data_IF_384752556256
#
_entry.id   IF_384752556256
#
_cell.length_a   1.000
_cell.length_b   1.000
_cell.length_c   1.000
_cell.angle_alpha   90.00
_cell.angle_beta   90.00
_cell.angle_gamma   90.00
#
_symmetry.space_group_name_H-M   'P 1'
#
loop_
_entity.id
_entity.type
_entity.pdbx_description
1 polymer ?
#
# COMPACT_ATOMS: atom_id res chain seq x y z
N UNK A 1 -1.78 -1.37 33.10
CA UNK A 1 -1.81 -0.92 31.78
C UNK A 1 -0.79 0.84 31.99
N UNK A 2 0.46 1.02 31.27
CA UNK A 2 1.29 2.04 31.13
C UNK A 2 1.27 2.33 30.14
N UNK A 3 0.77 3.70 29.78
CA UNK A 3 1.11 4.41 28.50
C UNK A 3 2.04 5.24 28.27
N UNK A 4 3.11 5.04 27.50
CA UNK A 4 3.88 5.76 27.28
C UNK A 4 3.86 6.62 26.00
N UNK A 5 4.18 8.21 26.05
CA UNK A 5 4.03 8.91 24.94
C UNK A 5 4.87 8.95 24.16
N UNK A 6 5.02 8.87 23.27
CA UNK A 6 5.46 8.80 22.02
C UNK A 6 5.16 8.82 20.78
N UNK A 7 5.79 10.17 19.76
CA UNK A 7 4.73 10.88 18.52
C UNK A 7 4.44 9.71 17.56
N UNK A 8 3.23 9.61 17.68
CA UNK A 8 2.48 8.70 16.14
C UNK A 8 1.97 7.71 16.27
N UNK A 9 3.04 6.66 16.76
CA UNK A 9 2.72 5.19 16.99
C UNK A 9 2.56 5.18 18.18
N UNK A 10 1.35 4.36 18.97
CA UNK A 10 1.37 4.12 20.39
C UNK A 10 1.41 2.60 20.60
N UNK A 11 2.91 2.39 21.29
CA UNK A 11 2.93 0.84 21.54
C UNK A 11 2.61 0.69 22.97
N UNK A 12 1.34 -0.16 23.27
CA UNK A 12 1.03 -0.78 23.95
C UNK A 12 2.04 -2.00 24.99
N UNK A 13 2.22 -1.73 25.83
CA UNK A 13 2.85 -2.90 26.60
C UNK A 13 2.31 -3.30 27.68
N UNK A 14 2.23 -4.89 26.80
CA UNK A 14 1.37 -5.95 27.60
C UNK A 14 2.61 -6.78 28.37
N UNK A 15 3.27 -6.56 29.40
CA UNK A 15 4.09 -7.86 30.45
C UNK A 15 3.06 -8.56 30.68
N UNK A 16 3.89 -9.93 29.76
CA UNK A 16 3.57 -11.13 30.20
C UNK A 16 5.22 -11.81 30.52
N UNK A 17 5.14 -12.63 31.47
CA UNK A 17 6.37 -13.11 32.42
C UNK A 17 6.90 -13.57 31.93
N UNK A 18 8.48 -13.72 32.16
CA UNK A 18 9.95 -14.04 32.16
C UNK A 18 9.98 -14.45 30.84
N UNK A 19 11.12 -13.39 29.95
CA UNK A 19 11.88 -12.99 29.06
C UNK A 19 11.59 -13.03 27.21
N UNK A 20 10.23 -11.83 28.04
CA UNK A 20 9.82 -11.31 26.70
C UNK A 20 10.39 -10.58 25.39
N UNK A 21 10.45 -10.20 24.44
CA UNK A 21 10.09 -9.57 23.19
C UNK A 21 9.03 -8.83 23.44
N UNK A 22 9.23 -7.40 23.78
CA UNK A 22 8.39 -6.49 23.85
C UNK A 22 7.46 -6.77 22.47
N UNK A 23 6.49 -7.13 22.36
CA UNK A 23 5.48 -7.09 21.08
C UNK A 23 4.88 -5.96 20.91
N UNK A 24 5.11 -5.33 20.08
CA UNK A 24 4.53 -3.83 19.94
C UNK A 24 3.12 -3.54 19.10
N UNK A 25 2.06 -3.26 19.75
CA UNK A 25 0.87 -3.35 19.05
C UNK A 25 0.75 -2.14 18.65
N UNK A 26 -0.26 -2.35 17.22
CA UNK A 26 -0.95 -1.16 16.87
C UNK A 26 -2.58 -1.42 16.85
N UNK A 27 -2.91 -0.05 17.02
CA UNK A 27 -4.47 -0.41 16.80
C UNK A 27 -4.96 -0.04 15.17
N UNK A 28 -5.43 -1.29 14.63
CA UNK A 28 -6.69 -0.43 13.36
C UNK A 28 -8.21 -0.30 13.62
N UNK A 29 -8.75 0.08 13.17
CA UNK A 29 -10.37 0.74 13.03
C UNK A 29 -10.47 1.12 11.53
N UNK A 30 -11.87 1.01 11.34
CA UNK A 30 -12.75 0.34 10.38
C UNK A 30 -13.28 -0.68 9.97
N UNK A 31 -14.20 -0.93 9.31
CA UNK A 31 -14.64 -1.96 8.80
C UNK A 31 -13.42 -2.59 7.55
N UNK A 32 -13.10 -1.75 6.66
CA UNK A 32 -12.76 -2.36 5.73
C UNK A 32 -11.07 -2.57 6.21
N UNK A 33 -10.11 -1.77 6.52
CA UNK A 33 -8.75 -2.31 7.22
C UNK A 33 -8.70 -3.31 8.32
N UNK A 34 -9.87 -3.77 8.62
CA UNK A 34 -9.99 -4.75 10.08
C UNK A 34 -10.27 -5.90 8.87
N UNK A 35 -11.32 -5.98 8.11
CA UNK A 35 -11.59 -6.99 7.39
C UNK A 35 -10.56 -7.50 5.87
N UNK A 36 -9.49 -6.40 5.92
CA UNK A 36 -8.55 -7.05 4.59
C UNK A 36 -7.22 -7.48 5.89
N UNK A 37 -7.14 -6.76 6.28
CA UNK A 37 -5.95 -7.32 7.77
C UNK A 37 -6.10 -9.02 8.06
N UNK A 38 -8.06 -9.24 8.02
CA UNK A 38 -7.97 -10.96 8.47
C UNK A 38 -7.87 -11.45 7.17
N UNK A 39 -8.38 -11.01 6.13
CA UNK A 39 -7.86 -11.89 5.11
C UNK A 39 -6.66 -12.64 4.42
N UNK A 40 -5.77 -10.72 4.39
CA UNK A 40 -4.14 -10.91 4.54
C UNK A 40 -3.63 -12.31 5.11
N UNK A 41 -4.28 -12.40 6.61
CA UNK A 41 -3.41 -13.03 7.39
C UNK A 41 -1.83 -13.21 7.97
N UNK A 42 -1.72 -11.78 7.71
CA UNK A 42 -0.17 -11.86 7.69
C UNK A 42 -0.04 -11.41 9.26
N UNK A 43 -1.37 -10.53 9.61
CA UNK A 43 -1.21 -9.89 11.44
C UNK A 43 -1.89 -10.68 12.37
N UNK A 44 -1.16 -10.86 13.52
CA UNK A 44 -1.75 -11.63 14.53
C UNK A 44 -2.52 -10.52 15.31
N UNK A 45 -3.95 -11.24 15.42
CA UNK A 45 -4.69 -10.10 16.13
C UNK A 45 -5.10 -10.19 17.92
N UNK A 46 -4.86 -10.11 18.46
CA UNK A 46 -5.12 -10.04 20.22
C UNK A 46 -6.66 -9.97 20.28
N UNK A 47 -7.31 -8.66 19.91
CA UNK A 47 -8.54 -8.64 20.05
C UNK A 47 -9.38 -7.69 19.10
N UNK A 48 -10.51 -7.86 18.73
CA UNK A 48 -11.23 -7.38 17.98
C UNK A 48 -12.65 -7.19 18.67
N UNK A 49 -12.95 -5.67 18.75
CA UNK A 49 -13.58 -4.93 19.37
C UNK A 49 -14.97 -4.50 18.35
N UNK A 50 -16.22 -4.53 18.86
CA UNK A 50 -17.39 -3.87 17.76
C UNK A 50 -18.25 -3.50 18.77
N UNK A 51 -18.82 -2.04 18.18
CA UNK A 51 -19.85 -1.37 18.51
C UNK A 51 -21.32 -2.26 18.97
N UNK A 52 -21.69 -2.27 20.07
CA UNK A 52 -22.93 -3.26 20.24
C UNK A 52 -24.31 -2.59 19.46
N UNK A 53 -24.35 -0.62 19.02
CA UNK A 53 -25.50 -0.38 18.95
C UNK A 53 -25.08 -0.72 17.41
N UNK A 54 -24.07 -0.78 16.76
CA UNK A 54 -24.65 -1.04 15.25
C UNK A 54 -24.58 -2.50 15.05
N UNK A 55 -25.67 -2.41 14.19
CA UNK A 55 -25.83 -3.65 13.31
C UNK A 55 -26.64 -3.78 12.31
N UNK A 56 -25.39 -3.34 11.09
CA UNK A 56 -25.51 -3.14 9.98
C UNK A 56 -24.98 -4.23 9.31
N UNK A 57 -25.26 -5.10 7.73
CA UNK A 57 -25.01 -6.02 6.97
C UNK A 57 -23.40 -6.60 7.33
N UNK A 58 -23.10 -5.20 6.77
CA UNK A 58 -21.51 -5.11 6.81
C UNK A 58 -20.83 -5.75 8.30
N UNK A 59 -21.12 -5.05 9.06
CA UNK A 59 -20.50 -5.69 10.37
C UNK A 59 -20.67 -6.69 10.82
N UNK A 60 -21.75 -7.44 10.71
CA UNK A 60 -22.57 -8.85 10.66
C UNK A 60 -21.62 -9.81 9.85
N UNK A 61 -21.49 -9.07 8.34
CA UNK A 61 -20.37 -10.16 7.68
C UNK A 61 -19.02 -10.35 8.42
N UNK A 62 -18.27 -9.05 8.87
CA UNK A 62 -17.09 -8.88 9.17
C UNK A 62 -16.82 -9.91 11.31
N UNK A 63 -18.20 -9.77 11.42
CA UNK A 63 -18.26 -10.64 12.66
C UNK A 63 -18.14 -12.24 12.62
N UNK A 64 -18.89 -12.50 11.40
CA UNK A 64 -18.67 -13.70 10.62
C UNK A 64 -17.60 -14.12 10.52
N UNK A 65 -16.80 -13.56 9.62
CA UNK A 65 -15.79 -13.91 9.46
C UNK A 65 -14.39 -13.88 10.21
N UNK A 66 -14.46 -12.72 11.20
CA UNK A 66 -13.70 -13.15 12.50
C UNK A 66 -14.24 -14.27 13.36
N UNK A 67 -15.19 -15.16 13.70
CA UNK A 67 -15.62 -16.08 13.76
C UNK A 67 -15.15 -17.19 12.88
N UNK A 68 -14.99 -17.43 11.79
CA UNK A 68 -14.53 -18.38 10.90
C UNK A 68 -13.36 -18.27 11.14
N UNK A 69 -12.76 -17.64 11.25
CA UNK A 69 -11.12 -17.53 11.74
C UNK A 69 -10.66 -17.88 13.30
N UNK A 70 -11.59 -17.73 13.97
CA UNK A 70 -11.43 -18.50 15.02
C UNK A 70 -11.00 -16.83 16.43
N UNK A 71 -10.92 -15.86 15.66
CA UNK A 71 -10.67 -14.79 16.43
C UNK A 71 -11.77 -14.29 17.45
N UNK A 72 -11.22 -13.34 18.64
CA UNK A 72 -12.21 -13.14 19.65
C UNK A 72 -12.76 -11.97 19.17
N UNK A 73 -13.95 -11.44 19.51
CA UNK A 73 -14.25 -10.59 19.30
C UNK A 73 -15.56 -10.33 20.59
N UNK A 74 -15.10 -9.19 21.09
CA UNK A 74 -15.91 -8.43 22.13
C UNK A 74 -16.74 -7.41 21.71
N UNK A 75 -17.64 -7.00 22.41
CA UNK A 75 -19.03 -5.88 22.25
C UNK A 75 -18.68 -4.56 23.25
N UNK A 76 -18.64 -3.70 22.64
CA UNK A 76 -18.33 -2.26 23.52
C UNK A 76 -19.47 -1.25 23.29
N UNK A 77 -19.75 -0.15 24.11
CA UNK A 77 -20.22 0.38 23.88
C UNK A 77 -19.15 1.88 22.47
N UNK A 78 -20.17 2.31 21.91
CA UNK A 78 -19.44 3.43 20.72
C UNK A 78 -18.62 4.27 21.70
N UNK A 79 -18.77 5.10 22.58
CA UNK A 79 -17.72 6.19 23.21
C UNK A 79 -16.54 5.27 23.51
N UNK A 80 -16.81 3.96 23.67
CA UNK A 80 -15.05 3.11 24.26
C UNK A 80 -14.62 2.68 22.98
N UNK A 81 -15.26 2.50 22.07
CA UNK A 81 -14.26 2.55 20.97
C UNK A 81 -13.78 3.71 20.10
N UNK A 82 -14.56 4.67 20.32
CA UNK A 82 -13.83 6.37 19.92
C UNK A 82 -12.81 6.54 20.67
N UNK A 83 -12.46 6.18 22.20
CA UNK A 83 -11.92 6.23 23.59
C UNK A 83 -10.43 6.11 22.82
N UNK A 84 -10.69 4.17 22.27
CA UNK A 84 -9.52 3.20 22.11
C UNK A 84 -9.47 3.82 20.96
N UNK A 85 -10.04 4.13 19.69
CA UNK A 85 -9.50 5.04 18.45
C UNK A 85 -8.68 6.00 18.74
N UNK A 86 -8.94 6.99 19.32
CA UNK A 86 -9.09 8.74 19.45
C UNK A 86 -9.55 9.22 18.29
N UNK A 87 -10.84 8.43 17.41
CA UNK A 87 -11.39 8.94 16.81
C UNK A 87 -12.86 8.72 16.65
N UNK A 88 -13.81 9.53 15.97
CA UNK A 88 -15.05 9.20 15.51
C UNK A 88 -15.02 7.94 14.50
N UNK A 89 -14.31 8.23 13.71
CA UNK A 89 -14.12 7.47 11.97
C UNK A 89 -13.58 6.29 12.30
N UNK A 90 -13.92 5.55 13.12
CA UNK A 90 -13.69 3.88 13.93
C UNK A 90 -14.91 2.96 13.30
N UNK A 91 -16.15 3.34 12.69
CA UNK A 91 -17.11 2.69 11.86
C UNK A 91 -17.41 1.53 12.81
N UNK A 92 -17.31 1.81 14.25
CA UNK A 92 -18.04 0.63 15.22
C UNK A 92 -16.77 -0.55 15.02
N UNK A 93 -15.66 -0.68 14.71
CA UNK A 93 -14.43 -1.33 14.82
C UNK A 93 -13.47 -1.37 15.15
N UNK A 94 -12.53 -1.41 16.26
CA UNK A 94 -11.31 -1.60 16.66
C UNK A 94 -10.73 -2.72 16.99
N UNK A 95 -9.46 -2.87 16.01
CA UNK A 95 -8.84 -4.50 16.67
C UNK A 95 -7.45 -4.05 17.03
N UNK A 96 -7.01 -4.45 18.11
CA UNK A 96 -5.41 -4.92 18.47
C UNK A 96 -4.58 -5.87 17.81
N UNK A 97 -3.64 -5.37 16.82
CA UNK A 97 -3.32 -6.15 16.02
C UNK A 97 -1.55 -6.00 16.71
N UNK A 98 -0.50 -7.24 16.21
CA UNK A 98 0.63 -6.97 16.38
C UNK A 98 1.14 -5.97 15.05
N UNK A 99 2.06 -5.59 15.21
CA UNK A 99 2.58 -4.40 14.47
C UNK A 99 3.24 -4.98 12.90
N UNK A 100 2.93 -4.23 12.12
CA UNK A 100 3.67 -5.15 10.89
C UNK A 100 4.86 -5.49 10.53
N UNK A 101 5.49 -6.42 10.37
CA UNK A 101 6.35 -6.66 10.22
C UNK A 101 6.92 -5.57 8.76
N UNK A 102 8.16 -4.92 8.34
CA UNK A 102 8.54 -4.63 7.28
C UNK A 102 9.46 -5.41 6.83
N UNK A 103 9.73 -5.32 5.62
CA UNK A 103 10.75 -6.07 4.69
C UNK A 103 11.61 -5.35 4.89
N UNK A 104 13.30 -5.96 4.24
CA UNK A 104 14.29 -5.12 3.58
C UNK A 104 14.26 -5.76 2.29
N UNK A 105 15.39 -4.52 1.41
CA UNK A 105 15.01 -4.38 -0.32
C UNK A 105 15.61 -5.81 -0.79
N UNK A 106 16.31 -6.41 -0.26
CA UNK A 106 16.19 -7.66 -0.44
C UNK A 106 14.87 -9.30 -0.68
N UNK A 107 14.15 -8.71 0.41
CA UNK A 107 13.29 -9.63 0.69
C UNK A 107 11.83 -9.09 -0.64
N UNK A 108 12.18 -7.89 -0.71
CA UNK A 108 11.58 -7.60 -2.02
C UNK A 108 11.63 -8.11 -3.22
N UNK A 109 13.29 -8.85 -3.39
CA UNK A 109 13.11 -9.63 -4.60
C UNK A 109 13.16 -11.29 -4.61
N UNK A 110 12.57 -11.69 -2.95
CA UNK A 110 12.06 -12.74 -3.21
C UNK A 110 11.35 -13.35 -4.20
N UNK A 111 11.20 -14.41 -4.93
CA UNK A 111 10.29 -15.13 -5.69
C UNK A 111 8.85 -14.82 -5.08
N UNK A 112 7.57 -14.40 -6.07
CA UNK A 112 6.45 -14.57 -5.73
C UNK A 112 6.18 -15.76 -6.04
N UNK A 113 4.85 -17.21 -5.92
CA UNK A 113 4.51 -17.91 -6.73
C UNK A 113 3.84 -17.32 -8.00
N UNK A 114 4.40 -17.40 -9.20
CA UNK A 114 3.73 -17.15 -10.52
C UNK A 114 3.76 -15.59 -10.71
N UNK A 115 4.76 -15.41 -10.07
CA UNK A 115 5.74 -13.85 -10.76
C UNK A 115 6.69 -13.68 -12.23
N UNK A 116 6.32 -13.08 -12.93
CA UNK A 116 7.56 -13.35 -13.72
C UNK A 116 9.10 -12.22 -12.89
N UNK A 117 9.95 -13.02 -13.20
CA UNK A 117 11.12 -12.47 -12.69
C UNK A 117 11.49 -11.18 -13.33
N UNK A 118 11.45 -10.72 -14.49
CA UNK A 118 11.94 -9.77 -15.69
C UNK A 118 11.06 -8.51 -15.79
N UNK A 119 10.05 -8.04 -14.53
CA UNK A 119 9.43 -6.42 -14.72
C UNK A 119 8.65 -6.76 -13.54
N UNK A 120 9.57 -6.46 -12.98
CA UNK A 120 9.38 -5.75 -11.83
C UNK A 120 8.62 -4.16 -11.45
N UNK A 121 7.39 -3.95 -10.81
CA UNK A 121 7.52 -2.51 -10.76
C UNK A 121 7.60 -2.33 -8.88
N UNK A 122 8.29 -1.49 -8.58
CA UNK A 122 8.01 -0.98 -7.10
C UNK A 122 8.23 0.82 -7.19
N UNK A 123 7.12 1.08 -6.11
CA UNK A 123 7.15 2.27 -5.52
C UNK A 123 8.00 3.00 -4.33
N UNK A 124 8.67 3.86 -4.50
CA UNK A 124 9.83 4.46 -3.33
C UNK A 124 8.96 5.86 -3.01
N UNK A 125 9.06 6.45 -2.08
CA UNK A 125 8.50 7.36 -0.96
C UNK A 125 9.65 7.80 -0.48
N UNK A 126 9.66 9.12 -0.73
CA UNK A 126 10.92 10.40 -0.56
C UNK A 126 9.96 11.23 0.30
N UNK A 127 10.11 11.04 1.68
CA UNK A 127 9.52 12.14 2.39
C UNK A 127 8.08 12.40 2.37
N UNK A 128 7.45 11.57 2.17
CA UNK A 128 5.62 11.34 2.17
C UNK A 128 5.44 11.35 3.70
N UNK A 129 5.13 12.86 3.83
CA UNK A 129 4.66 13.05 5.48
C UNK A 129 3.05 12.87 6.16
N UNK A 130 2.80 12.91 4.93
CA UNK A 130 0.90 13.07 5.47
C UNK A 130 0.10 12.14 5.67
N UNK A 131 -0.58 10.91 6.83
CA UNK A 131 -0.78 9.93 6.63
C UNK A 131 -1.47 9.98 5.49
N UNK A 132 -2.45 10.91 5.25
CA UNK A 132 -3.81 10.43 4.39
C UNK A 132 -3.13 10.10 2.60
N UNK A 133 -2.02 11.09 2.71
CA UNK A 133 -1.36 10.86 0.85
C UNK A 133 -0.65 9.75 0.99
N UNK A 134 0.48 9.15 1.83
CA UNK A 134 0.78 7.72 2.36
C UNK A 134 -0.40 6.79 2.02
N UNK A 135 -1.48 6.88 2.78
CA UNK A 135 -2.77 6.00 2.78
C UNK A 135 -2.84 5.64 1.46
N UNK A 136 -3.62 6.83 0.56
CA UNK A 136 -3.64 6.83 -0.89
C UNK A 136 -3.18 6.65 -1.60
N UNK A 137 -1.52 6.97 -1.65
CA UNK A 137 -0.36 6.16 -2.58
C UNK A 137 -0.36 4.50 -2.50
N UNK A 138 -0.77 4.07 -0.98
CA UNK A 138 -0.54 2.62 -0.89
C UNK A 138 -1.86 2.33 -1.41
N UNK A 139 -2.98 2.39 -1.29
CA UNK A 139 -4.07 2.09 -2.07
C UNK A 139 -3.78 2.09 -3.55
N UNK A 140 -3.40 2.86 -4.12
CA UNK A 140 -3.25 3.08 -5.64
C UNK A 140 -2.17 2.35 -6.01
N UNK A 141 -1.21 1.74 -5.50
CA UNK A 141 -0.36 1.37 -5.34
C UNK A 141 -0.54 -0.24 -5.95
N UNK A 142 -1.43 -0.45 -5.21
CA UNK A 142 -2.22 -1.84 -4.64
C UNK A 142 -2.72 -2.19 -6.04
N UNK A 143 -3.63 -0.85 -6.24
CA UNK A 143 -4.54 -1.22 -7.14
C UNK A 143 -3.64 -1.33 -8.67
N UNK A 144 -2.80 -0.74 -9.22
CA UNK A 144 -1.82 -0.81 -9.84
C UNK A 144 -0.89 -2.23 -10.16
N UNK A 145 -0.84 -2.97 -9.08
CA UNK A 145 -0.43 -3.75 -9.13
C UNK A 145 1.36 -3.91 -9.22
N UNK A 146 1.51 -2.76 -8.23
CA UNK A 146 2.90 -2.48 -7.41
C UNK A 146 3.45 -3.82 -7.08
N UNK A 147 4.65 -3.86 -7.52
CA UNK A 147 5.16 -5.61 -6.78
C UNK A 147 5.76 -5.27 -5.25
N UNK A 148 6.40 -4.03 -5.13
CA UNK A 148 6.64 -3.62 -3.82
C UNK A 148 6.98 -2.09 -3.15
N UNK A 149 6.88 -1.77 -2.12
CA UNK A 149 7.26 -0.47 -1.65
C UNK A 149 8.04 0.19 -0.65
N UNK A 150 8.77 1.09 -0.95
CA UNK A 150 10.07 1.35 -0.02
C UNK A 150 9.65 2.78 0.82
N UNK A 151 9.88 2.52 1.92
CA UNK A 151 9.38 3.58 2.60
C UNK A 151 10.43 3.98 3.91
N UNK A 152 10.96 5.36 3.96
CA UNK A 152 12.26 5.73 4.66
C UNK A 152 11.48 5.71 6.32
N UNK A 153 12.13 5.35 7.31
CA UNK A 153 12.05 5.24 8.56
C UNK A 153 12.15 7.05 9.15
N UNK A 154 12.44 7.39 8.40
CA UNK A 154 12.53 9.06 9.21
C UNK A 154 12.06 10.33 8.46
N UNK A 155 11.54 11.39 8.70
CA UNK A 155 11.25 12.22 7.72
C UNK A 155 9.97 11.52 6.88
N UNK A 156 8.92 10.60 7.13
CA UNK A 156 8.17 10.45 6.54
C UNK A 156 6.81 9.62 7.32
N UNK A 157 5.48 9.82 6.70
CA UNK A 157 4.46 8.96 7.97
C UNK A 157 4.81 7.98 8.19
N UNK A 158 4.54 8.03 9.08
CA UNK A 158 5.03 6.21 9.61
C UNK A 158 3.24 5.34 8.94
N UNK A 159 3.14 4.32 8.95
CA UNK A 159 2.02 3.34 8.64
C UNK A 159 1.32 3.32 9.90
N UNK A 160 0.53 4.79 10.08
CA UNK A 160 -0.59 4.69 11.20
C UNK A 160 -1.86 4.46 11.00
N UNK A 161 -2.44 3.99 11.72
CA UNK A 161 -4.01 3.51 11.72
C UNK A 161 -4.62 4.10 10.75
N UNK A 162 -4.43 5.68 10.86
CA UNK A 162 -5.15 6.78 9.52
C UNK A 162 -4.09 6.25 8.17
N UNK A 163 -3.14 5.85 7.67
CA UNK A 163 -2.73 5.62 6.57
C UNK A 163 -3.29 3.99 6.46
N UNK A 164 -3.15 3.41 7.30
CA UNK A 164 -4.04 1.83 6.79
C UNK A 164 -5.47 2.22 6.70
N UNK A 165 -6.25 3.26 7.42
CA UNK A 165 -7.50 3.02 7.04
C UNK A 165 -7.89 4.12 5.45
N UNK A 166 -7.20 4.86 5.47
CA UNK A 166 -6.79 5.66 3.87
C UNK A 166 -6.81 5.14 2.98
N UNK A 167 -5.63 4.09 2.61
CA UNK A 167 -5.29 2.83 2.17
C UNK A 167 -6.47 1.98 2.34
N UNK A 168 -7.71 1.84 2.56
CA UNK A 168 -8.58 1.12 2.83
C UNK A 168 -8.62 -0.97 2.73
N UNK A 169 -7.06 -0.92 3.62
CA UNK A 169 -6.67 -2.36 3.14
C UNK A 169 -5.38 -2.60 2.67
N UNK A 170 -5.42 -1.83 2.00
CA UNK A 170 -4.42 -2.00 0.77
C UNK A 170 -2.54 -2.40 1.53
N UNK A 171 -2.66 -1.62 2.50
CA UNK A 171 -1.56 -1.78 3.28
C UNK A 171 -1.23 -3.40 3.55
N UNK A 172 -1.72 -3.71 3.84
CA UNK A 172 -1.77 -5.26 4.37
C UNK A 172 -1.53 -6.29 3.40
N UNK A 173 -1.62 -5.94 2.05
CA UNK A 173 -1.60 -6.97 1.11
C UNK A 173 0.08 -6.55 0.37
N UNK A 174 0.21 -5.09 0.26
CA UNK A 174 1.42 -4.73 -0.26
C UNK A 174 3.05 -5.12 0.58
N UNK A 175 3.69 -5.69 -0.50
CA UNK A 175 4.90 -5.80 0.38
C UNK A 175 5.78 -4.70 0.45
N UNK A 176 6.12 -4.17 1.92
CA UNK A 176 6.46 -2.97 2.26
C UNK A 176 7.98 -3.16 2.61
N UNK A 177 8.82 -2.53 2.22
CA UNK A 177 10.28 -2.32 2.49
C UNK A 177 10.50 -1.01 3.23
N UNK A 178 11.24 -1.26 4.62
CA UNK A 178 11.70 0.15 5.47
C UNK A 178 13.31 0.51 5.29
N UNK A 179 13.29 1.31 5.03
CA UNK A 179 15.15 1.48 4.88
C UNK A 179 15.06 2.81 5.74
N UNK A 180 16.58 3.65 6.14
CA UNK A 180 16.87 4.18 7.07
C UNK A 180 17.70 5.36 6.30
N UNK A 181 17.63 5.36 4.89
CA UNK A 181 18.72 5.52 3.73
C UNK A 181 17.95 5.76 2.66
N UNK A 182 17.08 6.49 1.64
CA UNK A 182 16.42 5.73 0.37
C UNK A 182 17.62 5.82 -0.55
N UNK A 183 18.84 7.00 -0.53
CA UNK A 183 19.73 6.68 -1.65
C UNK A 183 20.39 5.57 -1.59
N UNK A 184 20.93 5.12 -0.90
CA UNK A 184 21.67 3.64 -0.60
C UNK A 184 20.60 2.91 -1.17
N UNK A 185 19.28 2.70 -0.62
CA UNK A 185 18.44 2.11 -1.00
C UNK A 185 18.09 2.28 -2.88
N UNK A 186 17.87 3.16 -3.08
CA UNK A 186 18.14 2.97 -4.56
C UNK A 186 19.57 2.74 -5.56
N UNK A 187 20.44 2.86 -4.93
CA UNK A 187 21.79 2.67 -5.40
C UNK A 187 21.69 0.79 -5.10
N UNK A 188 21.29 0.30 -4.60
CA UNK A 188 21.11 -1.39 -4.17
C UNK A 188 20.00 -1.88 -5.53
N UNK A 189 19.21 -0.70 -5.82
CA UNK A 189 18.02 -1.38 -6.62
C UNK A 189 18.56 -1.11 -7.79
N UNK A 190 19.43 -0.05 -8.41
CA UNK A 190 20.41 0.07 -9.70
C UNK A 190 21.14 -1.23 -9.90
N UNK A 191 21.73 -1.64 -9.29
CA UNK A 191 22.95 -2.72 -8.85
C UNK A 191 22.31 -4.34 -9.38
N UNK A 192 20.71 -4.30 -8.95
CA UNK A 192 19.55 -5.49 -9.42
C UNK A 192 18.83 -5.10 -10.73
N UNK A 193 19.64 -4.07 -11.60
CA UNK A 193 19.14 -3.88 -12.93
C UNK A 193 18.18 -3.10 -13.01
N UNK A 194 17.29 -2.17 -11.92
CA UNK A 194 16.21 -1.51 -11.69
C UNK A 194 16.67 0.07 -12.11
N UNK A 195 15.66 0.45 -13.19
CA UNK A 195 15.81 2.03 -13.53
C UNK A 195 15.05 2.72 -12.61
N UNK A 196 15.71 3.77 -11.75
CA UNK A 196 15.08 4.53 -10.91
C UNK A 196 14.86 5.67 -11.51
N UNK A 197 13.66 5.83 -11.51
CA UNK A 197 12.67 7.13 -12.41
C UNK A 197 12.34 8.15 -11.46
N UNK A 198 12.21 9.10 -10.93
CA UNK A 198 11.98 10.24 -10.46
C UNK A 198 10.55 11.05 -11.02
N UNK A 199 9.55 11.41 -10.61
CA UNK A 199 8.77 12.24 -10.64
C UNK A 199 8.85 13.89 -10.20
N UNK A 200 9.06 14.81 -10.81
CA UNK A 200 9.32 15.90 -10.67
C UNK A 200 8.58 17.15 -12.04
N UNK A 201 8.08 17.98 -11.91
CA UNK A 201 7.26 18.93 -12.46
C UNK A 201 8.40 19.71 -13.71
N UNK A 202 8.97 19.77 -13.02
CA UNK A 202 10.39 20.03 -14.32
C UNK A 202 10.97 18.63 -14.85
N UNK A 203 10.70 17.44 -14.98
CA UNK A 203 11.12 15.81 -15.84
C UNK A 203 11.27 16.54 -17.03
N UNK A 204 12.46 16.51 -18.05
CA UNK A 204 12.84 16.31 -19.31
C UNK A 204 12.38 15.63 -20.00
N UNK A 205 11.29 14.44 -19.48
CA UNK A 205 10.68 13.48 -20.77
C UNK A 205 8.98 13.18 -19.60
N UNK A 206 7.96 14.03 -20.65
CA UNK A 206 6.54 13.29 -20.22
C UNK A 206 6.15 11.54 -20.09
N UNK A 207 5.23 11.45 -18.38
CA UNK A 207 5.09 10.28 -17.82
C UNK A 207 4.60 9.14 -19.25
N UNK A 208 4.14 9.69 -19.87
CA UNK A 208 3.49 8.76 -21.25
C UNK A 208 4.76 8.38 -22.16
N UNK A 209 5.41 9.04 -22.61
CA UNK A 209 6.76 8.60 -23.43
C UNK A 209 7.40 7.69 -23.00
N UNK A 210 7.02 7.91 -22.01
CA UNK A 210 8.61 6.65 -20.83
C UNK A 210 8.46 5.25 -20.76
N UNK A 211 9.08 4.33 -21.11
CA UNK A 211 9.07 2.73 -20.96
C UNK A 211 8.79 2.22 -20.03
N UNK A 212 7.70 1.98 -19.65
CA UNK A 212 7.74 1.63 -17.73
C UNK A 212 7.54 0.14 -17.68
N UNK A 213 7.88 -0.47 -19.18
CA UNK A 213 7.13 -2.11 -18.92
C UNK A 213 8.33 -3.30 -18.28
N UNK A 214 9.80 -2.49 -18.12
CA UNK A 214 10.85 -2.94 -17.49
C UNK A 214 10.99 -2.95 -16.53
N UNK A 215 11.93 -3.47 -15.85
CA UNK A 215 12.04 -3.28 -14.34
C UNK A 215 12.65 -1.81 -13.91
N UNK A 216 11.86 -1.04 -13.21
CA UNK A 216 11.75 0.33 -12.46
C UNK A 216 11.34 0.39 -10.86
N UNK A 217 11.66 1.26 -10.57
CA UNK A 217 11.28 1.94 -9.16
C UNK A 217 10.57 3.72 -9.53
N UNK A 218 9.75 3.93 -9.17
CA UNK A 218 9.06 5.10 -9.30
C UNK A 218 9.13 5.98 -7.91
N UNK A 219 9.45 6.62 -8.03
CA UNK A 219 10.22 7.69 -7.05
C UNK A 219 9.31 9.08 -6.83
N UNK A 220 8.39 8.87 -5.42
CA UNK A 220 7.11 10.08 -5.28
C UNK A 220 7.75 10.97 -4.36
N UNK A 221 7.99 12.17 -4.27
CA UNK A 221 8.53 13.23 -3.47
C UNK A 221 7.61 13.80 -2.70
N UNK A 222 8.31 15.02 -1.51
CA UNK A 222 7.14 15.66 -0.83
C UNK A 222 6.15 16.19 -1.36
N UNK A 223 5.26 16.89 -0.89
CA UNK A 223 3.65 17.56 -1.34
C UNK A 223 4.81 18.92 -1.81
N UNK A 224 4.79 19.15 -2.93
CA UNK A 224 4.88 20.92 -2.55
C UNK A 224 6.29 20.86 -3.32
N UNK A 225 7.57 20.54 -2.22
CA UNK A 225 8.82 20.26 -2.13
C UNK A 225 9.62 19.59 -3.68
N UNK A 226 8.58 18.37 -3.48
CA UNK A 226 9.51 16.90 -4.65
C UNK A 226 10.37 16.36 -4.40
N UNK A 227 11.15 16.11 -4.84
CA UNK A 227 12.51 14.77 -4.58
C UNK A 227 13.28 15.98 -3.17
N UNK A 228 13.69 14.90 -2.59
CA UNK A 228 15.35 15.64 -2.06
C UNK A 228 16.50 15.17 -3.09
N UNK A 229 17.27 16.69 -3.16
CA UNK A 229 18.30 16.67 -4.31
C UNK A 229 19.16 15.33 -4.53
N UNK A 230 19.76 14.93 -3.44
CA UNK A 230 20.26 13.68 -3.32
C UNK A 230 19.39 12.55 -3.88
N UNK A 231 18.61 12.34 -3.62
CA UNK A 231 17.60 11.71 -4.37
C UNK A 231 17.29 11.73 -5.78
N UNK A 232 17.29 12.99 -6.62
CA UNK A 232 17.35 13.01 -7.99
C UNK A 232 18.15 13.00 -8.38
N UNK A 233 19.55 13.08 -7.99
CA UNK A 233 21.29 13.25 -8.77
C UNK A 233 20.86 11.10 -8.82
N UNK A 234 20.20 10.59 -7.83
CA UNK A 234 20.10 9.10 -7.73
C UNK A 234 19.43 8.69 -8.75
N UNK A 235 18.15 9.31 -9.68
CA UNK A 235 17.23 9.00 -10.38
C UNK A 235 18.38 8.62 -11.71
N UNK A 236 18.13 7.57 -12.49
CA UNK A 236 18.70 7.66 -14.28
C UNK A 236 17.76 8.26 -14.89
N UNK A 237 16.12 8.81 -14.71
CA UNK A 237 15.46 9.59 -15.41
C UNK A 237 14.68 10.35 -14.38
N UNK A 238 14.18 11.46 -14.98
CA UNK A 238 13.20 12.41 -14.34
C UNK A 238 11.64 12.65 -15.12
N UNK A 239 10.59 11.91 -15.01
CA UNK A 239 9.21 12.04 -15.60
C UNK A 239 8.70 13.49 -15.22
N UNK A 240 8.02 13.77 -16.12
CA UNK A 240 6.88 15.10 -15.83
C UNK A 240 5.16 14.62 -15.97
N UNK A 241 4.46 15.46 -15.16
CA UNK A 241 3.09 15.10 -15.72
C UNK A 241 2.88 16.54 -16.22
N UNK A 242 2.29 16.28 -17.78
CA UNK A 242 2.04 18.38 -18.36
C UNK A 242 0.83 18.95 -17.29
N UNK A 243 1.17 19.67 -17.08
CA UNK A 243 -0.16 20.52 -16.51
C UNK A 243 -0.38 21.52 -17.72
N UNK A 244 -1.64 21.15 -18.15
CA UNK A 244 -2.49 22.35 -19.08
C UNK A 244 -3.58 23.77 -18.21
N UNK A 245 -3.67 23.50 -17.34
CA UNK A 245 -4.35 24.90 -16.55
C UNK A 245 -3.36 25.40 -15.61
N UNK A 246 -3.67 26.05 -14.76
CA UNK A 246 -3.38 27.23 -13.94
C UNK A 246 -2.19 27.38 -12.63
N UNK A 247 -2.71 25.67 -12.24
CA UNK A 247 -1.75 25.33 -11.10
C UNK A 247 -0.28 24.44 -11.43
N UNK A 248 0.45 24.70 -10.94
CA UNK A 248 1.69 23.94 -11.54
C UNK A 248 1.95 22.29 -11.38
N UNK A 249 1.28 21.85 -10.60
CA UNK A 249 1.54 20.40 -9.89
C UNK A 249 0.09 19.74 -9.32
N UNK A 250 0.20 18.10 -9.03
CA UNK A 250 -1.09 18.27 -8.82
C UNK A 250 -0.37 17.12 -7.40
N UNK A 251 -1.38 17.11 -6.76
CA UNK A 251 -0.82 16.36 -4.81
C UNK A 251 -0.62 15.04 -5.27
N UNK A 252 0.63 14.68 -4.56
CA UNK A 252 1.62 13.33 -4.80
C UNK A 252 0.56 12.57 -5.05
N UNK A 253 -0.52 11.91 -4.35
CA UNK A 253 -1.08 10.73 -4.28
C UNK A 253 -1.71 10.39 -5.67
N UNK A 254 -2.20 12.07 -6.44
CA UNK A 254 -3.06 11.93 -7.48
C UNK A 254 -2.03 11.97 -8.91
N UNK A 255 -0.66 12.53 -8.39
CA UNK A 255 0.52 12.07 -9.36
C UNK A 255 0.60 10.91 -9.29
N UNK A 256 0.97 10.43 -7.84
CA UNK A 256 1.06 8.57 -7.88
C UNK A 256 0.22 8.16 -8.93
N UNK A 257 -1.31 8.10 -8.98
CA UNK A 257 -2.12 7.31 -9.73
C UNK A 257 -2.20 7.59 -10.51
N UNK A 258 -2.22 8.59 -11.77
CA UNK A 258 -1.18 9.14 -13.37
C UNK A 258 -0.49 7.80 -13.50
N UNK A 259 1.02 7.96 -12.99
CA UNK A 259 1.89 7.35 -13.33
C UNK A 259 1.74 5.98 -13.21
N UNK A 260 1.47 5.43 -12.07
CA UNK A 260 1.20 3.56 -11.79
C UNK A 260 0.07 3.32 -12.27
N UNK A 261 -0.79 3.90 -12.82
CA UNK A 261 -1.51 3.55 -13.70
C UNK A 261 -1.18 3.57 -15.68
N UNK A 262 -0.82 4.25 -15.85
CA UNK A 262 0.09 4.57 -16.73
C UNK A 262 1.33 3.22 -16.71
N UNK A 263 1.75 3.01 -15.96
CA UNK A 263 2.59 1.94 -15.99
C UNK A 263 1.86 0.59 -15.93
N UNK A 264 0.92 0.42 -15.12
CA UNK A 264 -0.11 -0.52 -15.15
C UNK A 264 -0.39 -0.84 -17.16
N UNK A 265 -0.84 0.13 -17.47
CA UNK A 265 -1.47 0.18 -18.88
C UNK A 265 -0.22 -0.59 -19.94
N UNK A 266 0.78 -0.06 -19.42
CA UNK A 266 1.85 -0.62 -20.73
C UNK A 266 1.93 -2.05 -20.19
N UNK A 267 1.90 -2.11 -19.19
CA UNK A 267 2.37 -3.67 -18.61
C UNK A 267 1.52 -4.59 -19.40
N UNK A 268 0.07 -4.15 -19.04
CA UNK A 268 -0.78 -4.98 -19.64
C UNK A 268 -0.81 -5.47 -21.55
N UNK A 269 -0.75 -4.23 -21.89
CA UNK A 269 -0.28 -4.00 -23.43
C UNK A 269 0.92 -5.09 -23.50
N UNK A 270 1.67 -5.07 -23.07
CA UNK A 270 2.73 -5.75 -23.81
C UNK A 270 2.62 -7.31 -23.26
N UNK A 271 2.10 -7.47 -22.40
CA UNK A 271 1.48 -8.86 -21.68
C UNK A 271 0.77 -9.57 -22.86
N UNK A 272 -0.15 -8.65 -23.34
CA UNK A 272 -1.19 -9.29 -23.83
C UNK A 272 -0.78 -9.49 -25.61
N UNK A 273 0.27 -8.56 -25.96
CA UNK A 273 0.85 -8.55 -27.25
C UNK A 273 1.88 -10.06 -27.27
N UNK A 274 2.52 -10.62 -26.54
CA UNK A 274 3.08 -11.82 -26.01
C UNK A 274 2.53 -12.99 -25.80
N UNK A 275 1.25 -12.99 -25.62
CA UNK A 275 0.15 -13.93 -25.52
C UNK A 275 -0.46 -14.53 -27.03
N UNK A 276 -0.35 -13.84 -28.10
CA UNK A 276 -0.57 -13.68 -29.45
C UNK A 276 -2.68 -13.36 -29.62
N UNK A 277 -2.91 -13.33 -30.55
CA UNK A 277 -4.44 -12.83 -31.18
C UNK A 277 -4.52 -14.30 -30.74
N UNK A 278 -5.64 -14.21 -29.49
CA UNK A 278 -6.92 -15.39 -29.29
C UNK A 278 -7.76 -15.45 -30.43
N UNK A 279 -7.51 -16.74 -31.15
CA UNK A 279 -8.77 -17.55 -31.76
C UNK A 279 -9.70 -17.20 -31.06
N UNK A 280 -11.00 -16.36 -31.57
CA UNK A 280 -11.81 -16.10 -31.21
C UNK A 280 -12.82 -16.96 -32.20
N UNK A 281 -13.12 -18.38 -31.56
CA UNK A 281 -14.18 -19.22 -32.03
C UNK A 281 -15.40 -18.80 -32.34
N UNK A 282 -15.87 -18.66 -33.34
CA UNK A 282 -16.87 -17.98 -33.68
C UNK A 282 -17.55 -19.09 -33.75
N UNK A 283 -18.42 -19.50 -33.33
CA UNK A 283 -19.47 -20.68 -32.96
C UNK A 283 -19.95 -20.34 -34.37
N UNK A 284 -19.89 -21.04 -35.30
CA UNK A 284 -20.90 -21.29 -36.65
C UNK A 284 -22.23 -22.11 -36.08
N UNK A 285 -23.81 -21.26 -36.15
CA UNK A 285 -24.51 -22.06 -35.39
C UNK A 285 -25.11 -22.62 -36.84
N UNK A 286 -25.06 -23.80 -37.33
CA UNK A 286 -25.08 -24.81 -38.53
C UNK A 286 -26.81 -24.97 -38.23
N UNK A 287 -27.67 -23.74 -39.18
CA UNK A 287 -28.88 -24.22 -39.61
C UNK A 287 -29.02 -24.88 -40.28
N UNK A 288 -29.12 -26.69 -39.85
CA UNK A 288 -29.78 -27.53 -40.63
C UNK A 288 -31.29 -27.30 -41.09
N UNK A 289 -31.30 -27.05 -42.71
CA UNK A 289 -32.71 -27.78 -42.74
C UNK A 289 -32.89 -28.52 -43.06
N UNK A 290 -33.72 -29.28 -42.66
CA UNK A 290 -33.96 -30.77 -43.04
C UNK A 290 -35.52 -31.15 -43.09
N UNK A 291 -35.99 -30.88 -44.65
CA UNK A 291 -37.39 -31.52 -44.82
C UNK A 291 -38.22 -32.18 -44.35
#
# INVERSE_FOLDING_TARGET
>A
MEFCHGDGVRECRLQVGSAATIELMEILYGVHPVEEAIKAGKRRFDQIIVARERQDERLTKLVALCRSKGLRVRQENREQLTELARTNGHQGVVAFVRSKEFLTIEDLFEPLPGEPADSRLLLAMDGVEDPQNLGALLRVADGAGVDGVVLTERRAAPLSAVAVKTSAGAAEHLRIARVVNLVRALEELKKRNMWVIGLDERGETDYDQFDLTGNCVLVMGREGAGLHELVKRTCDHMLSIPMAGGVSSLNVSTAGAVVLYEAARQRREAARSKEGPVATKKAKKQKGLGS
#
